data_IF_602221990508
#
_entry.id   IF_602221990508
#
_cell.length_a   1.000
_cell.length_b   1.000
_cell.length_c   1.000
_cell.angle_alpha   90.00
_cell.angle_beta   90.00
_cell.angle_gamma   90.00
#
_symmetry.space_group_name_H-M   'P 1'
#
loop_
_entity.id
_entity.type
_entity.pdbx_description
1 polymer ?
#
# COMPACT_ATOMS: atom_id res chain seq x y z
N UNK A 1 -12.14 7.64 13.63
CA UNK A 1 -13.47 6.09 13.73
C UNK A 1 -13.56 5.73 14.65
N UNK A 2 -14.43 5.48 14.78
CA UNK A 2 -15.22 4.82 16.26
C UNK A 2 -15.22 3.50 16.29
N UNK A 3 -14.57 3.51 17.39
CA UNK A 3 -14.01 1.91 17.60
C UNK A 3 -14.68 0.82 18.29
N UNK A 4 -15.58 1.60 18.85
CA UNK A 4 -16.47 0.54 19.18
C UNK A 4 -17.72 -0.07 18.33
N UNK A 5 -17.57 0.63 17.06
CA UNK A 5 -18.61 0.26 16.31
C UNK A 5 -17.85 -1.73 15.83
N UNK A 6 -16.48 -1.56 15.68
CA UNK A 6 -16.33 -3.57 15.98
C UNK A 6 -16.87 -4.06 16.65
N UNK A 7 -17.15 -3.63 18.02
CA UNK A 7 -17.54 -4.97 18.61
C UNK A 7 -19.39 -4.76 18.62
N UNK A 8 -20.42 -4.01 18.10
CA UNK A 8 -20.88 -3.76 18.22
C UNK A 8 -22.07 -4.83 18.45
N UNK A 9 -23.34 -5.85 18.96
CA UNK A 9 -23.84 -6.70 18.39
C UNK A 9 -24.60 -6.89 17.34
N UNK A 10 -25.20 -5.85 17.02
CA UNK A 10 -26.30 -6.36 15.85
C UNK A 10 -25.25 -5.94 14.51
N UNK A 11 -24.18 -4.81 14.72
CA UNK A 11 -23.56 -4.92 13.43
C UNK A 11 -22.74 -6.71 13.16
N UNK A 12 -22.57 -6.87 14.02
CA UNK A 12 -21.78 -8.65 14.11
C UNK A 12 -22.56 -9.47 13.73
N UNK A 13 -24.38 -9.24 14.35
CA UNK A 13 -24.76 -10.28 13.32
C UNK A 13 -25.70 -9.95 12.03
N UNK A 14 -25.03 -8.60 11.48
CA UNK A 14 -26.02 -8.73 10.69
C UNK A 14 -24.57 -8.74 9.07
N UNK A 15 -23.41 -8.45 9.91
CA UNK A 15 -22.12 -8.71 9.21
C UNK A 15 -21.13 -9.12 9.94
N UNK A 16 -21.19 -10.63 9.83
CA UNK A 16 -19.73 -11.13 10.64
C UNK A 16 -18.46 -10.99 10.53
N UNK A 17 -17.96 -10.57 9.07
CA UNK A 17 -16.74 -10.21 8.91
C UNK A 17 -16.59 -8.84 9.74
N UNK A 18 -17.22 -8.55 10.38
CA UNK A 18 -16.64 -7.21 11.03
C UNK A 18 -15.56 -7.11 11.66
N UNK A 19 -15.86 -8.01 12.78
CA UNK A 19 -14.76 -8.30 13.38
C UNK A 19 -13.29 -8.30 12.55
N UNK A 20 -12.76 -9.43 11.54
CA UNK A 20 -12.02 -9.40 10.82
C UNK A 20 -11.66 -7.74 10.52
N UNK A 21 -12.50 -6.81 9.84
CA UNK A 21 -12.35 -5.91 9.17
C UNK A 21 -11.41 -4.83 10.61
N UNK A 22 -11.62 -4.85 11.73
CA UNK A 22 -11.12 -4.12 12.73
C UNK A 22 -9.88 -4.68 12.56
N UNK A 23 -9.21 -6.04 12.82
CA UNK A 23 -8.18 -6.62 12.65
C UNK A 23 -7.28 -6.07 11.19
N UNK A 24 -7.74 -5.80 9.98
CA UNK A 24 -6.85 -5.75 8.61
C UNK A 24 -7.12 -3.90 8.84
N UNK A 25 -7.91 -3.06 9.42
CA UNK A 25 -7.20 -1.46 9.58
C UNK A 25 -6.51 -1.75 10.60
N UNK A 26 -6.66 -2.15 11.69
CA UNK A 26 -5.64 -1.98 12.95
C UNK A 26 -4.67 -2.36 12.67
N UNK A 27 -3.68 -3.39 11.62
CA UNK A 27 -2.70 -3.41 10.85
C UNK A 27 -2.26 -2.66 9.13
N UNK A 28 -3.34 -1.92 8.92
CA UNK A 28 -3.19 -1.71 7.74
C UNK A 28 -2.14 -0.70 7.55
N UNK A 29 -1.10 -0.87 6.73
CA UNK A 29 -0.14 0.29 6.10
C UNK A 29 -0.87 1.27 5.37
N UNK A 30 -0.65 2.23 5.63
CA UNK A 30 -1.36 4.09 4.89
C UNK A 30 -0.32 3.67 3.63
N UNK A 31 -0.94 3.74 2.78
CA UNK A 31 0.44 4.22 1.11
C UNK A 31 0.97 5.91 1.44
N UNK A 32 2.30 5.76 0.99
CA UNK A 32 3.22 6.58 1.04
C UNK A 32 2.42 8.21 0.44
N UNK A 33 1.10 8.68 -0.10
CA UNK A 33 0.97 9.65 -0.50
C UNK A 33 1.23 11.09 0.58
N UNK A 34 0.72 10.89 1.80
CA UNK A 34 0.90 12.24 2.57
C UNK A 34 2.74 12.59 2.84
N UNK A 35 3.36 11.67 2.15
CA UNK A 35 4.76 11.84 2.05
C UNK A 35 4.85 12.32 0.83
N UNK A 36 5.20 11.97 -0.18
CA UNK A 36 5.27 11.94 -1.52
C UNK A 36 4.40 13.03 -2.38
N UNK A 37 3.11 13.79 -1.74
CA UNK A 37 2.35 14.59 -1.97
C UNK A 37 2.37 14.68 -3.80
N UNK A 38 2.30 15.93 -4.89
CA UNK A 38 2.56 15.60 -5.53
C UNK A 38 3.18 14.36 -6.58
N UNK A 39 4.07 13.76 -6.12
CA UNK A 39 5.00 12.57 -6.10
C UNK A 39 4.48 11.50 -6.72
N UNK A 40 3.19 11.03 -5.24
CA UNK A 40 2.72 10.13 -5.43
C UNK A 40 2.30 8.94 -6.65
N UNK A 41 1.55 9.60 -7.61
CA UNK A 41 1.42 8.72 -8.82
C UNK A 41 2.33 8.16 -9.74
N UNK A 42 3.74 9.24 -9.22
CA UNK A 42 4.85 8.47 -10.04
C UNK A 42 5.24 7.01 -9.18
N UNK A 43 5.27 7.42 -7.68
CA UNK A 43 5.74 6.38 -6.78
C UNK A 43 5.28 5.10 -7.09
N UNK A 44 3.71 4.87 -6.89
CA UNK A 44 2.73 4.20 -7.22
C UNK A 44 3.11 3.85 -8.46
N UNK A 45 2.69 4.36 -9.97
CA UNK A 45 3.47 3.90 -11.13
C UNK A 45 4.46 2.91 -10.95
N UNK A 46 5.82 3.21 -10.44
CA UNK A 46 7.09 2.26 -10.61
C UNK A 46 6.44 1.20 -9.37
N UNK A 47 6.05 1.24 -8.34
CA UNK A 47 6.49 0.51 -7.65
C UNK A 47 5.13 -0.49 -8.53
N UNK A 48 3.84 -0.20 -9.06
CA UNK A 48 3.23 -1.42 -9.97
C UNK A 48 3.89 -1.60 -11.08
N UNK A 49 4.78 -1.02 -12.10
CA UNK A 49 5.11 -1.41 -13.22
C UNK A 49 6.43 -2.42 -12.64
N UNK A 50 7.43 -2.72 -11.73
CA UNK A 50 7.79 -3.67 -11.07
C UNK A 50 7.58 -4.53 -10.18
N UNK A 51 6.55 -4.71 -9.59
CA UNK A 51 5.97 -5.67 -9.64
C UNK A 51 5.03 -6.09 -10.53
N UNK A 52 4.62 -5.64 -11.59
CA UNK A 52 4.13 -6.67 -12.87
C UNK A 52 5.33 -7.12 -13.44
N UNK A 53 6.21 -6.32 -13.68
CA UNK A 53 7.13 -7.52 -14.35
C UNK A 53 8.09 -8.78 -13.83
N UNK A 54 7.93 -8.38 -12.26
CA UNK A 54 8.32 -9.59 -11.30
C UNK A 54 7.13 -11.03 -11.79
N UNK A 55 6.08 -10.39 -12.00
CA UNK A 55 5.43 -11.51 -11.81
C UNK A 55 5.01 -11.81 -13.70
N UNK A 56 5.18 -11.25 -14.24
CA UNK A 56 4.86 -11.53 -15.38
C UNK A 56 6.46 -12.39 -15.91
N UNK A 57 7.52 -12.44 -15.23
CA UNK A 57 8.64 -12.93 -15.19
C UNK A 57 9.78 -12.77 -16.18
N UNK A 58 9.43 -11.17 -16.65
CA UNK A 58 10.29 -10.58 -17.21
C UNK A 58 11.88 -10.63 -16.71
N UNK A 59 11.53 -9.71 -14.91
CA UNK A 59 12.69 -9.44 -14.46
C UNK A 59 12.92 -10.57 -12.95
N UNK A 60 14.41 -11.00 -12.27
CA UNK A 60 14.01 -11.44 -11.47
C UNK A 60 14.38 -10.36 -10.74
N UNK A 61 13.45 -11.07 -9.27
CA UNK A 61 12.89 -10.14 -8.19
C UNK A 61 14.27 -8.90 -7.54
N UNK A 62 15.35 -9.69 -7.68
CA UNK A 62 16.32 -8.58 -7.29
C UNK A 62 16.97 -7.78 -7.68
N UNK A 63 17.04 -7.94 -8.97
CA UNK A 63 17.10 -6.20 -10.31
C UNK A 63 16.00 -5.72 -10.12
N UNK A 64 14.89 -6.28 -10.22
CA UNK A 64 13.71 -5.58 -9.82
C UNK A 64 13.41 -4.17 -8.44
N UNK A 65 14.00 -5.10 -7.63
CA UNK A 65 13.97 -4.12 -6.20
C UNK A 65 15.09 -3.00 -6.69
N UNK A 66 16.47 -3.42 -7.07
CA UNK A 66 17.32 -2.38 -7.29
C UNK A 66 17.02 -1.26 -8.24
N UNK A 67 16.42 -1.84 -9.64
CA UNK A 67 15.94 -0.83 -10.49
C UNK A 67 14.60 -0.04 -9.62
N UNK A 68 13.92 -0.82 -8.92
CA UNK A 68 13.10 0.57 -8.27
C UNK A 68 13.41 1.63 -6.87
N UNK A 69 14.25 0.79 -6.19
CA UNK A 69 15.23 1.95 -5.50
C UNK A 69 15.90 2.85 -6.17
N UNK A 70 16.86 2.40 -7.22
CA UNK A 70 17.24 3.77 -7.92
C UNK A 70 16.15 4.58 -9.30
N UNK A 71 14.90 4.05 -9.32
CA UNK A 71 13.62 5.21 -9.58
C UNK A 71 13.09 5.82 -8.66
N UNK A 72 12.63 5.07 -7.50
CA UNK A 72 12.58 5.97 -6.51
C UNK A 72 12.78 7.03 -6.20
N UNK A 73 14.18 6.43 -6.04
CA UNK A 73 15.49 7.70 -5.68
C UNK A 73 15.58 9.30 -6.55
N UNK A 74 15.03 8.53 -8.04
CA UNK A 74 15.23 9.80 -9.02
C UNK A 74 13.79 10.71 -8.80
N UNK A 75 12.87 9.89 -8.38
CA UNK A 75 11.39 10.52 -8.29
C UNK A 75 11.25 11.40 -6.95
N UNK A 76 12.19 10.99 -5.79
CA UNK A 76 12.44 12.07 -4.37
C UNK A 76 13.27 13.10 -5.05
N UNK A 77 14.01 12.95 -5.42
CA UNK A 77 15.54 14.08 -5.30
C UNK A 77 15.12 15.26 -4.76
N UNK A 78 14.89 16.67 -4.76
CA UNK A 78 14.64 17.61 -3.86
C UNK A 78 12.89 17.31 -3.33
N UNK A 79 12.32 16.98 -3.87
CA UNK A 79 10.77 16.84 -3.63
C UNK A 79 10.61 15.47 -2.26
N UNK A 80 10.44 15.71 -1.30
CA UNK A 80 9.84 14.92 0.18
C UNK A 80 11.25 14.54 0.38
#
# INVERSE_FOLDING_TARGET
MIESLYNDPELLATMPYYNQLHGILANGVMRPAAITGSGYPRVSNAFFDRVHSVLAGDLPVDQALLELETELTRIKRRNW
#
